data_IF_698279492368
#
_entry.id   IF_698279492368
#
_cell.length_a   1.000
_cell.length_b   1.000
_cell.length_c   1.000
_cell.angle_alpha   90.00
_cell.angle_beta   90.00
_cell.angle_gamma   90.00
#
_symmetry.space_group_name_H-M   'P 1'
#
loop_
_entity.id
_entity.type
_entity.pdbx_description
1 polymer ?
#
# COMPACT_ATOMS: atom_id res chain seq x y z
N UNK A 1 -1.86 19.85 16.18
CA UNK A 1 -2.35 20.17 14.82
C UNK A 1 -1.17 20.23 13.81
N UNK A 2 -1.51 18.76 12.95
CA UNK A 2 -0.25 19.16 11.92
C UNK A 2 -0.83 19.44 10.83
N UNK A 3 -0.38 20.61 10.17
CA UNK A 3 -0.59 21.36 8.93
C UNK A 3 -0.62 19.97 7.72
N UNK A 4 -1.27 20.07 6.50
CA UNK A 4 -1.55 18.98 5.33
C UNK A 4 -0.35 19.68 4.21
N UNK A 5 -0.10 18.65 3.73
CA UNK A 5 1.05 19.12 2.64
C UNK A 5 0.28 19.09 0.94
N UNK A 6 0.14 20.60 0.26
CA UNK A 6 -0.35 20.30 -1.02
C UNK A 6 0.08 20.31 -1.77
N UNK A 7 1.40 20.58 -1.60
CA UNK A 7 2.64 20.73 -2.73
C UNK A 7 3.68 19.59 -2.68
N UNK A 8 3.17 18.58 -3.33
CA UNK A 8 4.67 17.16 -3.08
C UNK A 8 6.16 17.51 -3.41
N UNK A 9 6.57 18.27 -4.61
CA UNK A 9 7.69 18.57 -5.14
C UNK A 9 8.84 19.19 -4.23
N UNK A 10 8.39 19.61 -3.01
CA UNK A 10 9.32 20.63 -2.13
C UNK A 10 9.44 19.67 -1.03
N UNK A 11 8.56 18.68 -0.98
CA UNK A 11 9.09 17.72 0.63
C UNK A 11 9.51 16.44 0.47
N UNK A 12 10.35 16.27 1.20
CA UNK A 12 11.31 15.30 0.95
C UNK A 12 11.09 14.71 2.13
N UNK A 13 11.08 13.51 2.00
CA UNK A 13 11.79 12.19 3.20
C UNK A 13 12.71 12.65 3.96
N UNK A 14 12.92 13.04 5.23
CA UNK A 14 14.11 13.10 6.04
C UNK A 14 14.56 12.11 6.94
N UNK A 15 15.40 11.10 6.60
CA UNK A 15 15.92 9.59 7.06
C UNK A 15 14.60 8.51 6.95
N UNK A 16 15.33 7.53 7.23
CA UNK A 16 14.23 6.51 7.26
C UNK A 16 13.26 5.58 7.26
N UNK A 17 12.41 5.95 7.84
CA UNK A 17 10.90 6.13 8.17
C UNK A 17 11.32 4.81 9.31
N UNK A 18 9.89 4.29 8.99
CA UNK A 18 9.38 2.74 10.19
C UNK A 18 9.34 1.73 8.56
N UNK A 19 9.90 0.47 9.09
CA UNK A 19 9.03 -0.47 7.95
C UNK A 19 8.42 -1.74 8.93
N UNK A 20 7.44 -2.44 8.56
CA UNK A 20 7.77 -3.66 9.26
C UNK A 20 6.81 -5.13 8.43
N UNK A 21 7.43 -5.94 8.14
CA UNK A 21 6.94 -7.33 7.33
C UNK A 21 6.28 -8.09 8.29
N UNK A 22 5.10 -8.45 7.66
CA UNK A 22 4.58 -9.69 8.14
C UNK A 22 3.90 -10.72 6.91
N UNK A 23 3.36 -11.74 7.19
CA UNK A 23 2.38 -12.63 6.49
C UNK A 23 0.53 -12.73 6.80
N UNK A 24 0.09 -12.13 5.93
CA UNK A 24 -1.34 -12.13 6.29
C UNK A 24 -2.31 -12.18 5.11
N UNK A 25 -3.54 -12.64 4.75
CA UNK A 25 -4.39 -12.76 3.85
C UNK A 25 -5.34 -11.74 3.70
N UNK A 26 -5.94 -11.00 2.52
CA UNK A 26 -6.42 -9.70 2.48
C UNK A 26 -7.89 -9.93 4.17
N UNK A 27 -8.53 -11.05 4.27
CA UNK A 27 -9.47 -10.86 5.14
C UNK A 27 -8.94 -10.54 6.78
N UNK A 28 -7.42 -11.47 6.99
CA UNK A 28 -6.61 -11.18 8.17
C UNK A 28 -6.44 -9.97 8.48
N UNK A 29 -5.82 -9.11 7.10
CA UNK A 29 -5.55 -7.58 7.17
C UNK A 29 -6.81 -6.83 7.76
N UNK A 30 -8.07 -7.09 7.32
CA UNK A 30 -9.20 -6.15 7.21
C UNK A 30 -9.73 -6.61 9.35
N UNK A 31 -9.54 -7.50 9.76
CA UNK A 31 -9.44 -8.02 11.33
C UNK A 31 -8.39 -7.07 12.09
N UNK A 32 -7.22 -7.03 11.43
CA UNK A 32 -6.16 -6.60 11.81
C UNK A 32 -6.44 -5.25 12.10
N UNK A 33 -6.68 -4.18 10.84
CA UNK A 33 -6.77 -3.35 10.88
C UNK A 33 -8.43 -2.65 12.12
N UNK A 34 -9.28 -3.45 11.97
CA UNK A 34 -10.44 -3.31 12.17
C UNK A 34 -10.19 -3.21 14.17
N UNK A 35 -9.48 -4.14 14.58
CA UNK A 35 -9.10 -3.98 15.65
C UNK A 35 -7.94 -3.32 16.41
N UNK A 36 -6.73 -3.30 15.74
CA UNK A 36 -5.59 -2.18 15.72
C UNK A 36 -6.07 -0.90 15.84
N UNK A 37 -6.50 -0.09 15.08
CA UNK A 37 -6.81 0.97 14.56
C UNK A 37 -6.99 2.05 15.64
N UNK A 38 -6.25 2.86 15.88
CA UNK A 38 -6.60 3.74 17.26
C UNK A 38 -8.06 4.34 17.37
N UNK A 39 -8.92 4.51 18.12
CA UNK A 39 -10.29 5.36 17.86
C UNK A 39 -10.30 6.59 18.37
N UNK A 40 -9.27 7.79 18.52
CA UNK A 40 -9.04 9.12 18.47
C UNK A 40 -9.28 9.03 17.51
N UNK A 41 -8.40 8.50 16.34
CA UNK A 41 -8.20 9.12 15.00
C UNK A 41 -9.14 8.56 14.07
N UNK A 42 -9.97 7.84 14.35
CA UNK A 42 -11.20 7.42 13.31
C UNK A 42 -11.95 8.66 12.75
N UNK A 43 -12.48 8.64 11.88
CA UNK A 43 -12.90 7.75 10.97
C UNK A 43 -11.37 7.10 10.11
N UNK A 44 -11.36 5.44 10.17
CA UNK A 44 -10.26 5.35 9.18
C UNK A 44 -10.64 5.26 7.36
N UNK A 45 -9.81 5.52 6.19
CA UNK A 45 -10.08 5.11 4.72
C UNK A 45 -8.59 4.33 4.84
N UNK A 46 -9.13 3.37 3.63
CA UNK A 46 -8.21 3.02 2.49
C UNK A 46 -7.95 3.35 1.14
N UNK A 47 -6.48 3.91 0.48
CA UNK A 47 -6.52 4.79 -0.76
C UNK A 47 -5.69 3.14 -1.80
N UNK A 48 -6.40 2.70 -2.34
CA UNK A 48 -5.75 1.59 -3.22
C UNK A 48 -5.45 2.58 -4.33
N UNK A 49 -3.38 2.82 -4.53
CA UNK A 49 -3.14 3.63 -5.40
C UNK A 49 -2.80 2.66 -7.07
N UNK A 50 -2.84 2.64 -8.49
CA UNK A 50 -2.36 2.19 -9.32
C UNK A 50 -2.21 2.74 -10.46
N UNK A 51 -1.53 2.59 -11.56
CA UNK A 51 -1.62 2.89 -12.88
C UNK A 51 -2.20 2.89 -13.98
N UNK A 52 -2.89 3.99 -14.29
CA UNK A 52 -3.82 3.73 -16.25
C UNK A 52 -3.07 4.22 -17.28
N UNK A 53 -3.09 3.23 -17.69
CA UNK A 53 -2.36 3.29 -19.46
C UNK A 53 -2.94 4.81 -19.98
N UNK A 54 -2.57 6.03 -20.59
CA UNK A 54 -3.18 7.15 -21.01
C UNK A 54 -2.22 7.36 -22.64
N UNK A 55 -2.77 6.48 -23.34
CA UNK A 55 -1.77 6.60 -24.54
C UNK A 55 -0.46 5.67 -24.78
N UNK A 56 0.73 6.51 -24.31
CA UNK A 56 2.25 6.45 -24.57
C UNK A 56 2.84 6.46 -23.05
N UNK A 57 1.44 7.54 -22.24
CA UNK A 57 2.16 7.46 -20.86
C UNK A 57 1.51 6.87 -19.70
N UNK A 58 1.70 6.99 -18.31
CA UNK A 58 1.27 6.16 -16.88
C UNK A 58 0.44 7.19 -16.66
N UNK A 59 -0.48 7.10 -15.59
CA UNK A 59 -1.64 8.20 -14.98
C UNK A 59 -1.51 7.25 -13.50
N UNK A 60 -1.31 8.25 -12.40
CA UNK A 60 -1.83 7.44 -10.80
C UNK A 60 -3.37 8.29 -11.00
N UNK A 61 -3.47 6.84 -10.63
CA UNK A 61 -5.55 6.69 -10.45
C UNK A 61 -5.32 6.15 -8.99
N UNK A 62 -6.53 6.29 -8.40
CA UNK A 62 -7.07 5.83 -7.06
C UNK A 62 -8.17 5.01 -6.96
N UNK A 63 -8.45 4.05 -6.18
CA UNK A 63 -9.55 4.05 -5.53
C UNK A 63 -9.32 4.12 -4.05
N UNK A 64 -11.12 4.91 -3.58
CA UNK A 64 -10.76 4.71 -2.22
C UNK A 64 -12.17 4.29 -1.09
N UNK A 65 -12.09 3.79 -0.14
CA UNK A 65 -13.44 3.47 0.84
C UNK A 65 -13.10 2.79 2.03
N UNK A 66 -14.30 2.76 2.79
CA UNK A 66 -13.61 2.16 4.40
C UNK A 66 -12.40 1.32 3.99
N UNK A 67 -11.78 0.85 5.23
CA UNK A 67 -11.14 -0.58 5.77
C UNK A 67 -11.65 -1.61 5.04
N UNK A 68 -12.86 -1.93 5.12
CA UNK A 68 -13.56 -3.01 4.63
C UNK A 68 -13.39 -3.57 3.61
N UNK A 69 -13.01 -2.39 2.87
CA UNK A 69 -13.14 -2.82 1.19
C UNK A 69 -11.91 -3.21 0.21
N UNK A 70 -10.63 -3.16 1.34
CA UNK A 70 -9.60 -3.76 1.50
C UNK A 70 -9.67 -5.34 0.54
N UNK A 71 -10.45 -5.87 0.87
CA UNK A 71 -10.17 -7.66 -0.21
C UNK A 71 -10.85 -7.11 -1.30
N UNK A 72 -11.92 -6.52 -1.67
CA UNK A 72 -12.56 -5.93 -2.67
C UNK A 72 -11.22 -5.06 -4.01
N UNK A 73 -10.55 -4.37 -3.46
CA UNK A 73 -9.40 -3.80 -3.72
C UNK A 73 -8.12 -4.64 -4.15
N UNK A 74 -8.44 -5.74 -3.45
CA UNK A 74 -6.64 -6.70 -3.76
C UNK A 74 -7.39 -7.63 -4.98
N UNK A 75 -8.80 -7.81 -4.81
CA UNK A 75 -9.12 -8.72 -5.98
C UNK A 75 -9.28 -7.88 -6.97
N UNK A 76 -9.17 -6.88 -7.41
CA UNK A 76 -8.73 -6.25 -9.16
C UNK A 76 -7.71 -5.58 -9.57
N UNK A 77 -6.60 -6.35 -8.48
CA UNK A 77 -5.35 -6.34 -8.76
C UNK A 77 -4.08 -4.98 -8.27
N UNK A 78 -4.82 -4.24 -7.26
CA UNK A 78 -4.49 -3.47 -6.13
C UNK A 78 -3.68 -3.64 -5.08
N UNK A 79 -1.96 -3.59 -5.15
CA UNK A 79 -1.01 -4.15 -4.32
C UNK A 79 -0.17 -2.67 -3.86
N UNK A 80 -0.68 -1.73 -4.11
CA UNK A 80 -0.46 -0.68 -3.57
C UNK A 80 -1.20 0.43 -2.32
N UNK A 81 -1.58 0.61 -1.17
CA UNK A 81 -2.48 0.68 -0.38
C UNK A 81 -1.72 2.11 0.93
N UNK A 82 -2.49 2.94 1.20
CA UNK A 82 -2.76 4.08 2.33
C UNK A 82 -3.54 4.01 2.92
N UNK A 83 -3.51 4.19 4.52
CA UNK A 83 -4.34 4.32 5.24
C UNK A 83 -4.87 5.86 5.63
N UNK A 84 -5.69 6.26 5.72
CA UNK A 84 -5.95 7.64 6.33
C UNK A 84 -6.82 7.36 7.43
N UNK A 85 -6.29 8.51 8.61
CA UNK A 85 -7.74 8.52 9.51
C UNK A 85 -7.65 9.96 8.87
N UNK A 86 -8.95 10.31 8.84
CA UNK A 86 -10.03 11.19 8.69
C UNK A 86 -10.03 12.70 9.27
N UNK A 87 -8.86 12.63 10.58
CA UNK A 87 -9.11 13.52 11.88
C UNK A 87 -7.75 13.60 11.21
N UNK A 88 -6.52 13.13 11.11
CA UNK A 88 -5.57 13.77 11.30
C UNK A 88 -5.12 14.38 9.35
N UNK A 89 -5.66 13.78 8.62
CA UNK A 89 -5.96 14.07 6.98
C UNK A 89 -6.95 14.44 6.59
N UNK A 90 -7.92 15.74 8.05
CA UNK A 90 -8.95 16.05 7.15
C UNK A 90 -9.33 16.58 5.67
N UNK A 91 -8.05 17.44 5.46
CA UNK A 91 -8.26 18.46 3.96
C UNK A 91 -7.08 17.60 3.30
N UNK A 92 -6.75 16.33 3.42
CA UNK A 92 -5.90 16.00 2.20
C UNK A 92 -6.84 15.66 0.90
N UNK A 93 -6.43 16.71 -0.14
CA UNK A 93 -7.44 16.27 -1.84
C UNK A 93 -6.65 15.73 -2.46
N UNK A 94 -6.81 14.30 -2.87
CA UNK A 94 -6.38 13.47 -3.79
C UNK A 94 -6.44 13.82 -4.78
N UNK A 95 -6.14 13.90 -6.06
CA UNK A 95 -6.68 14.52 -7.07
C UNK A 95 -5.93 13.28 -8.38
N UNK A 96 -6.97 12.85 -9.34
CA UNK A 96 -5.90 11.71 -10.39
C UNK A 96 -4.67 12.71 -11.09
N UNK A 97 -3.73 11.85 -11.07
CA UNK A 97 -2.59 12.55 -11.97
C UNK A 97 -1.56 12.99 -11.17
N UNK A 98 -2.01 13.49 -10.32
CA UNK A 98 -0.55 13.88 -9.22
C UNK A 98 -0.40 12.67 -9.00
N UNK A 99 1.04 12.79 -8.30
CA UNK A 99 2.11 12.01 -7.64
C UNK A 99 1.40 11.54 -6.25
N UNK A 100 0.40 10.51 -6.27
CA UNK A 100 -0.11 10.50 -5.55
C UNK A 100 0.47 9.66 -3.95
N UNK A 101 1.07 8.64 -4.59
CA UNK A 101 2.49 8.01 -3.59
C UNK A 101 3.10 8.95 -2.47
N UNK A 102 3.67 9.89 -3.41
CA UNK A 102 4.80 10.93 -2.92
C UNK A 102 3.70 11.96 -2.36
N UNK A 103 2.15 12.16 -2.52
CA UNK A 103 1.37 13.13 -1.68
C UNK A 103 1.25 12.42 -0.28
N UNK A 104 0.65 11.28 -0.45
CA UNK A 104 0.29 10.29 0.86
C UNK A 104 1.05 10.27 1.74
N UNK A 105 2.57 10.28 1.24
CA UNK A 105 3.99 9.84 1.98
C UNK A 105 4.09 11.21 2.83
N UNK A 106 3.97 12.22 1.93
CA UNK A 106 4.64 13.41 2.33
C UNK A 106 3.73 13.84 3.40
N UNK A 107 2.04 13.17 3.72
CA UNK A 107 1.38 13.87 4.56
C UNK A 107 1.34 12.16 5.54
N UNK A 108 2.04 11.61 5.92
CA UNK A 108 2.67 10.54 6.98
C UNK A 108 1.10 9.49 6.75
N UNK A 109 1.00 9.19 5.39
CA UNK A 109 -0.07 8.28 5.56
C UNK A 109 0.85 7.07 5.70
N UNK A 110 -0.09 5.60 6.62
CA UNK A 110 0.55 4.46 6.22
C UNK A 110 0.59 4.06 4.99
N UNK A 111 1.46 3.70 4.18
CA UNK A 111 1.67 2.63 3.39
C UNK A 111 1.48 1.42 3.56
N UNK A 112 0.87 0.51 2.95
CA UNK A 112 0.64 -0.69 2.96
C UNK A 112 0.58 -1.43 1.42
N UNK A 113 1.33 -2.49 1.56
CA UNK A 113 1.58 -3.47 0.16
C UNK A 113 1.76 -4.90 0.89
N UNK A 114 0.65 -5.45 -0.25
CA UNK A 114 0.31 -6.89 -0.58
C UNK A 114 0.76 -7.45 -1.61
N UNK A 115 1.80 -8.26 -1.57
CA UNK A 115 2.03 -8.92 -2.47
C UNK A 115 2.89 -8.12 -3.11
N UNK A 116 3.13 -8.70 -4.30
CA UNK A 116 4.40 -7.73 -5.93
C UNK A 116 4.40 -8.46 -6.58
N UNK A 117 4.13 -7.87 -8.33
CA UNK A 117 4.16 -8.50 -9.30
C UNK A 117 5.66 -9.10 -9.53
N UNK A 118 6.79 -9.37 -8.68
CA UNK A 118 8.11 -9.95 -9.17
C UNK A 118 8.62 -10.50 -8.49
N UNK A 119 8.37 -10.66 -7.01
CA UNK A 119 9.29 -11.72 -6.13
C UNK A 119 8.58 -11.94 -4.89
N UNK A 120 7.85 -11.22 -4.35
CA UNK A 120 7.02 -11.75 -3.15
C UNK A 120 5.93 -13.01 -2.93
N UNK A 121 5.76 -13.04 -2.31
CA UNK A 121 4.39 -14.54 -1.61
C UNK A 121 3.27 -13.27 -1.67
N UNK A 122 2.02 -13.81 -2.12
CA UNK A 122 0.76 -13.32 -2.18
C UNK A 122 0.44 -12.85 -1.03
N UNK A 123 0.74 -13.61 0.36
CA UNK A 123 0.22 -13.06 1.48
C UNK A 123 1.13 -12.40 2.19
N UNK A 124 2.51 -12.37 1.50
CA UNK A 124 3.61 -10.88 2.10
C UNK A 124 2.67 -9.60 2.17
N UNK A 125 3.02 -9.04 3.37
CA UNK A 125 2.82 -8.19 3.95
C UNK A 125 3.39 -6.75 4.07
N UNK A 126 3.55 -6.13 3.94
CA UNK A 126 4.31 -4.94 4.32
C UNK A 126 3.81 -3.46 4.69
N UNK A 127 3.85 -3.10 5.83
CA UNK A 127 3.42 -1.49 6.19
C UNK A 127 4.61 -0.36 6.29
N UNK A 128 4.26 0.44 5.53
CA UNK A 128 5.91 1.72 5.91
C UNK A 128 4.52 3.17 6.42
N UNK A 129 6.07 3.91 7.25
CA UNK A 129 5.67 5.34 7.50
C UNK A 129 6.68 5.74 7.09
N UNK A 130 6.84 7.06 6.85
CA UNK A 130 7.44 8.39 6.66
C UNK A 130 7.30 9.30 7.97
N UNK A 131 7.87 9.18 8.99
CA UNK A 131 7.59 9.65 10.32
C UNK A 131 8.28 11.16 10.18
N UNK A 132 8.75 11.24 9.31
CA UNK A 132 9.57 12.76 9.35
C UNK A 132 9.69 13.62 7.19
N UNK A 133 9.51 14.36 7.60
CA UNK A 133 9.39 15.05 6.30
C UNK A 133 10.08 16.57 5.98
N UNK A 134 10.88 17.05 4.91
CA UNK A 134 11.44 18.38 5.23
C UNK A 134 11.39 19.41 3.80
N UNK A 135 10.81 20.58 4.15
CA UNK A 135 10.31 21.18 3.03
C UNK A 135 11.90 21.94 2.39
N UNK A 136 12.06 21.65 1.39
CA UNK A 136 13.34 21.75 0.67
C UNK A 136 13.89 23.49 0.30
N UNK A 137 12.34 24.18 -0.07
CA UNK A 137 12.90 25.43 -0.33
C UNK A 137 12.39 26.27 1.30
N UNK A 138 11.95 26.23 2.53
CA UNK A 138 11.81 26.89 3.64
C UNK A 138 12.85 26.22 4.74
N UNK A 139 13.28 25.12 4.58
CA UNK A 139 13.82 23.83 5.65
C UNK A 139 12.57 23.64 6.55
N UNK A 140 11.69 23.97 6.71
CA UNK A 140 10.81 23.05 7.83
C UNK A 140 10.62 21.73 7.93
N UNK A 141 10.55 21.25 9.02
CA UNK A 141 10.74 19.76 9.48
C UNK A 141 9.34 19.93 9.71
N UNK A 142 8.55 18.87 9.38
CA UNK A 142 7.56 17.77 9.35
C UNK A 142 7.81 16.63 10.36
N UNK A 143 6.95 15.98 11.39
CA UNK A 143 6.99 15.12 11.94
C UNK A 143 6.01 14.44 12.46
N UNK A 144 5.10 13.08 11.89
CA UNK A 144 4.43 12.28 11.65
C UNK A 144 4.01 11.70 12.94
N UNK A 145 4.20 12.42 14.47
CA UNK A 145 3.80 11.84 15.47
C UNK A 145 2.73 10.99 15.91
N UNK A 146 1.69 11.08 14.97
CA UNK A 146 0.57 10.17 15.75
C UNK A 146 -0.04 9.76 14.57
N UNK A 147 0.26 9.76 13.37
CA UNK A 147 0.45 8.04 12.32
C UNK A 147 1.75 7.57 13.22
N UNK A 148 2.39 7.79 13.74
CA UNK A 148 3.50 6.96 13.99
C UNK A 148 2.88 6.05 15.22
N UNK A 149 1.67 6.42 15.68
CA UNK A 149 0.98 5.41 17.07
C UNK A 149 -0.03 4.83 16.06
N UNK A 150 -0.12 4.96 15.23
CA UNK A 150 -1.20 4.54 13.97
C UNK A 150 -0.06 2.92 13.55
N UNK A 151 0.71 3.36 13.14
CA UNK A 151 1.78 2.77 12.48
C UNK A 151 2.43 1.55 14.12
N UNK A 152 2.49 2.08 15.19
CA UNK A 152 3.07 1.15 16.05
C UNK A 152 1.92 0.01 16.82
N UNK A 153 0.66 0.81 16.79
CA UNK A 153 -0.60 -0.46 17.27
C UNK A 153 -0.75 -1.28 16.19
N UNK A 154 -0.69 -0.99 14.85
CA UNK A 154 -0.88 -2.05 13.74
C UNK A 154 -0.03 -2.86 13.97
N UNK A 155 1.58 -2.65 14.29
CA UNK A 155 2.85 -3.93 14.36
C UNK A 155 2.39 -4.57 15.29
N UNK A 156 1.86 -3.34 17.01
CA UNK A 156 1.73 -4.18 18.13
C UNK A 156 0.76 -5.34 17.85
N UNK A 157 -0.43 -5.17 17.00
CA UNK A 157 -1.30 -6.39 16.90
C UNK A 157 -0.93 -7.47 15.98
N UNK A 158 0.34 -7.13 15.10
CA UNK A 158 0.70 -8.68 13.96
C UNK A 158 1.45 -9.02 15.11
N UNK A 159 2.29 -8.80 15.61
CA UNK A 159 2.96 -9.32 16.65
C UNK A 159 2.08 -9.93 17.89
N UNK A 160 1.17 -9.71 18.09
CA UNK A 160 -0.10 -10.25 19.21
C UNK A 160 -0.35 -11.61 19.00
N UNK A 161 -0.71 -11.61 17.73
CA UNK A 161 -1.31 -12.74 17.01
C UNK A 161 -0.33 -14.55 16.87
N UNK A 162 -0.93 -14.95 17.74
CA UNK A 162 0.18 -16.24 17.41
C UNK A 162 -0.04 -16.55 16.12
N UNK A 163 1.16 -17.12 15.80
CA UNK A 163 2.26 -17.96 14.05
C UNK A 163 1.53 -19.17 14.39
N UNK A 164 0.00 -19.17 13.96
CA UNK A 164 -0.79 -19.98 12.94
C UNK A 164 0.40 -20.69 11.81
N UNK A 165 1.22 -21.54 12.50
CA UNK A 165 2.04 -22.42 11.74
C UNK A 165 2.28 -22.19 9.80
N UNK A 166 2.51 -21.07 9.30
CA UNK A 166 2.67 -20.42 7.79
C UNK A 166 4.03 -21.05 7.31
N UNK A 167 3.50 -22.67 7.24
CA UNK A 167 4.25 -23.49 6.55
C UNK A 167 3.54 -23.23 4.96
N UNK A 168 4.34 -22.55 4.09
CA UNK A 168 4.19 -22.36 2.74
C UNK A 168 3.29 -23.73 2.07
N UNK A 169 2.41 -23.43 1.76
CA UNK A 169 1.77 -24.62 0.98
C UNK A 169 1.92 -24.39 -0.34
N UNK A 170 3.18 -25.22 -0.69
CA UNK A 170 3.76 -25.19 -2.11
C UNK A 170 2.44 -26.35 -2.98
N UNK A 171 1.38 -25.88 -3.75
CA UNK A 171 0.80 -26.52 -4.79
C UNK A 171 1.36 -26.23 -5.23
N UNK A 172 2.19 -27.02 -6.18
CA UNK A 172 2.97 -26.81 -7.65
C UNK A 172 1.22 -26.59 -8.45
N UNK A 173 1.20 -25.95 -9.26
CA UNK A 173 0.46 -26.68 -9.97
C UNK A 173 1.23 -26.72 -11.64
N UNK A 174 1.29 -27.48 -11.18
CA UNK A 174 2.41 -28.42 -12.67
C UNK A 174 1.21 -28.50 -13.74
N UNK A 175 1.40 -27.54 -14.27
CA UNK A 175 0.85 -26.86 -16.30
C UNK A 175 1.72 -28.38 -16.56
N UNK A 176 0.64 -29.24 -16.66
CA UNK A 176 1.23 -30.36 -18.09
C UNK A 176 0.81 -29.84 -18.90
N UNK A 177 1.72 -29.00 -19.69
CA UNK A 177 1.82 -28.68 -21.17
C UNK A 177 2.24 -29.95 -22.12
N UNK A 178 1.15 -30.65 -22.51
CA UNK A 178 1.25 -31.70 -23.69
C UNK A 178 1.90 -31.33 -24.44
N UNK A 179 2.93 -32.19 -24.80
CA UNK A 179 4.14 -31.42 -25.91
C UNK A 179 4.03 -32.18 -27.36
N UNK A 180 2.47 -32.69 -27.12
CA UNK A 180 1.88 -33.25 -28.50
C UNK A 180 1.63 -32.41 -29.82
N UNK A 181 0.93 -30.94 -29.22
CA UNK A 181 0.39 -30.11 -30.11
C UNK A 181 0.91 -28.88 -30.73
N UNK A 182 2.07 -28.73 -30.97
CA UNK A 182 2.76 -27.53 -31.86
C UNK A 182 3.66 -28.02 -33.32
N UNK A 183 2.50 -28.23 -33.77
CA UNK A 183 2.79 -28.12 -35.06
C UNK A 183 2.73 -26.86 -35.67
N UNK A 184 4.13 -26.26 -36.33
CA UNK A 184 4.23 -24.90 -36.59
C UNK A 184 4.22 -25.14 -37.85
N UNK A 185 2.89 -24.88 -38.71
CA UNK A 185 3.28 -24.33 -39.82
C UNK A 185 3.90 -22.93 -40.40
N UNK A 186 5.22 -23.27 -40.62
CA UNK A 186 5.75 -22.06 -41.28
C UNK A 186 5.81 -22.19 -42.31
N UNK A 187 5.25 -21.10 -43.28
CA UNK A 187 5.37 -21.09 -44.60
C UNK A 187 6.89 -20.71 -44.38
N UNK A 188 7.47 -20.64 -45.90
CA UNK A 188 8.15 -20.28 -46.44
C UNK A 188 8.03 -19.81 -48.17
N UNK A 189 8.14 -18.24 -48.32
CA UNK A 189 8.55 -18.34 -49.78
C UNK A 189 9.79 -17.61 -49.70
N UNK A 190 10.58 -17.50 -51.04
CA UNK A 190 9.83 -17.69 -52.66
C UNK A 190 10.63 -18.87 -53.14
#
# INVERSE_FOLDING_TARGET
MSSIISETQQWLREGRGKTFQFFATSEEMVEILGTALPVQFAPYSIFGTFLVKEGKFYKHDYLSGPITDFPLFRARGIWQFFIQSQVLSSELLITPGSNIDHLCVANGLINLQQGSLAKSLPNETHIGLVDKVRNTVTGELRQHADYLKIFNAIKQAVQKQPQQNLEPSYTQAVLVVNPSEIHLSRLSPP
#
